data_IF_901807165664
#
_entry.id   IF_901807165664
#
_cell.length_a   1.000
_cell.length_b   1.000
_cell.length_c   1.000
_cell.angle_alpha   90.00
_cell.angle_beta   90.00
_cell.angle_gamma   90.00
#
_symmetry.space_group_name_H-M   'P 1'
#
loop_
_entity.id
_entity.type
_entity.pdbx_description
1 polymer ?
#
# COMPACT_ATOMS: atom_id res chain seq x y z
N UNK A 1 14.40 9.67 -5.82
CA UNK A 1 14.08 9.30 -7.13
C UNK A 1 14.86 9.37 -8.04
N UNK A 2 14.89 10.76 -8.75
CA UNK A 2 15.27 10.26 -10.27
C UNK A 2 16.90 9.90 -10.24
N UNK A 3 17.85 10.34 -9.49
CA UNK A 3 19.37 9.82 -9.42
C UNK A 3 19.35 8.50 -8.87
N UNK A 4 17.93 7.47 -8.22
CA UNK A 4 18.32 6.06 -7.82
C UNK A 4 17.57 5.69 -9.17
N UNK A 5 16.46 6.02 -9.78
CA UNK A 5 16.22 5.80 -11.27
C UNK A 5 17.25 5.47 -12.10
N UNK A 6 18.73 6.29 -12.40
CA UNK A 6 19.83 6.68 -12.93
C UNK A 6 20.45 5.16 -12.74
N UNK A 7 20.61 5.05 -11.60
CA UNK A 7 21.26 3.60 -10.92
C UNK A 7 20.87 2.09 -11.11
N UNK A 8 19.57 2.22 -11.64
CA UNK A 8 18.51 1.44 -11.81
C UNK A 8 18.43 1.19 -13.05
N UNK A 9 18.81 1.69 -13.91
CA UNK A 9 18.58 1.65 -15.55
C UNK A 9 19.89 0.61 -16.29
N UNK A 10 19.20 0.06 -17.10
CA UNK A 10 19.61 -1.46 -17.63
C UNK A 10 20.18 -2.45 -16.63
N UNK A 11 19.34 -2.45 -15.53
CA UNK A 11 19.09 -3.84 -14.85
C UNK A 11 18.02 -4.43 -15.11
N UNK A 12 18.19 -5.67 -15.27
CA UNK A 12 16.71 -6.61 -15.66
C UNK A 12 15.53 -6.63 -14.67
N UNK A 13 16.33 -6.50 -13.34
CA UNK A 13 15.21 -7.20 -11.91
C UNK A 13 15.40 -5.12 -11.19
N UNK A 14 15.21 -3.86 -11.82
CA UNK A 14 15.20 -2.86 -11.60
C UNK A 14 13.62 -2.95 -11.45
N UNK A 15 12.92 -2.04 -10.44
CA UNK A 15 11.65 -1.26 -10.90
C UNK A 15 11.74 -0.35 -11.60
N UNK A 16 12.49 0.26 -12.38
CA UNK A 16 12.55 0.80 -14.17
C UNK A 16 13.15 0.12 -14.69
N UNK A 17 12.81 -1.03 -15.12
CA UNK A 17 13.26 -1.69 -16.32
C UNK A 17 13.32 -1.04 -17.26
N UNK A 18 13.58 0.34 -17.94
CA UNK A 18 13.18 1.02 -18.97
C UNK A 18 14.73 0.84 -20.37
N UNK A 19 13.85 0.37 -21.14
CA UNK A 19 14.66 0.04 -22.49
C UNK A 19 14.61 1.56 -23.43
N UNK A 20 15.90 2.25 -22.87
CA UNK A 20 16.06 4.24 -23.78
C UNK A 20 15.68 3.40 -25.35
N UNK A 21 14.50 4.08 -25.99
CA UNK A 21 14.23 3.86 -27.37
C UNK A 21 13.97 5.17 -28.16
N UNK A 22 14.69 5.66 -28.77
CA UNK A 22 14.32 6.88 -29.89
C UNK A 22 13.15 7.11 -30.13
N UNK A 23 12.23 7.45 -29.38
CA UNK A 23 11.14 7.63 -29.68
C UNK A 23 10.86 9.18 -28.87
N UNK A 24 10.09 9.99 -29.77
CA UNK A 24 9.78 11.38 -29.20
C UNK A 24 8.52 11.11 -27.79
N UNK A 25 7.72 10.22 -27.87
CA UNK A 25 6.77 9.55 -27.04
C UNK A 25 7.12 9.59 -25.62
N UNK A 26 8.55 8.86 -25.76
CA UNK A 26 9.44 8.27 -25.01
C UNK A 26 9.99 9.52 -24.03
N UNK A 27 10.56 9.68 -24.70
CA UNK A 27 11.27 11.22 -24.25
C UNK A 27 10.23 11.97 -23.94
N UNK A 28 9.18 12.55 -24.52
CA UNK A 28 8.22 13.62 -23.75
C UNK A 28 7.72 12.98 -22.15
N UNK A 29 7.28 11.43 -22.39
CA UNK A 29 7.24 11.30 -20.93
C UNK A 29 8.12 10.73 -20.11
N UNK A 30 9.03 10.94 -20.47
CA UNK A 30 10.57 10.89 -19.54
C UNK A 30 10.73 12.49 -18.53
N UNK A 31 10.48 13.04 -19.37
CA UNK A 31 10.62 15.10 -19.13
C UNK A 31 9.51 15.29 -17.98
N UNK A 32 7.89 14.73 -18.55
CA UNK A 32 6.94 14.57 -17.56
C UNK A 32 7.56 14.03 -16.22
N UNK A 33 7.75 12.73 -16.57
CA UNK A 33 7.94 11.91 -15.13
C UNK A 33 9.20 12.15 -14.29
N UNK A 34 10.25 13.45 -15.04
CA UNK A 34 11.10 13.64 -14.22
C UNK A 34 10.62 15.22 -13.66
N UNK A 35 10.18 16.01 -14.59
CA UNK A 35 9.06 17.21 -13.26
C UNK A 35 8.10 16.85 -12.59
N UNK A 36 7.66 15.24 -12.50
CA UNK A 36 6.77 14.98 -11.28
C UNK A 36 7.68 14.22 -10.14
N UNK A 37 8.55 13.93 -10.29
CA UNK A 37 9.57 13.85 -9.39
C UNK A 37 9.77 14.78 -8.67
N UNK A 38 9.28 15.27 -7.43
CA UNK A 38 9.51 16.38 -6.63
C UNK A 38 8.93 15.87 -5.57
N UNK A 39 9.09 16.58 -4.15
CA UNK A 39 8.22 16.55 -2.98
C UNK A 39 7.06 17.01 -2.79
N UNK A 40 6.46 17.99 -3.26
CA UNK A 40 5.15 18.83 -3.24
C UNK A 40 4.27 17.72 -4.36
N UNK A 41 4.38 17.33 -5.38
CA UNK A 41 3.40 16.45 -6.22
C UNK A 41 3.45 15.32 -5.49
N UNK A 42 5.00 14.25 -4.83
CA UNK A 42 4.68 13.28 -4.34
C UNK A 42 3.65 13.45 -2.88
N UNK A 43 3.23 14.47 -1.85
CA UNK A 43 2.86 14.93 -1.09
C UNK A 43 1.49 14.99 -1.40
N UNK A 44 1.36 16.09 -2.36
CA UNK A 44 -0.45 15.89 -2.93
C UNK A 44 -0.90 14.23 -3.69
N UNK A 45 0.08 13.98 -4.19
CA UNK A 45 -0.84 12.51 -4.61
C UNK A 45 -0.73 11.80 -3.44
N UNK A 46 0.09 11.90 -2.49
CA UNK A 46 0.13 10.69 -1.01
C UNK A 46 -1.42 11.46 -0.21
N UNK A 47 -1.81 12.52 -0.28
CA UNK A 47 -2.92 12.75 0.26
C UNK A 47 -4.00 12.46 -0.23
N UNK A 48 -3.95 12.46 -1.87
CA UNK A 48 -5.24 11.60 -2.58
C UNK A 48 -4.71 10.21 -2.43
N UNK A 49 -4.44 9.32 -2.50
CA UNK A 49 -4.02 7.98 -1.99
C UNK A 49 -5.18 7.71 -0.97
N UNK A 50 -4.30 8.59 0.38
CA UNK A 50 -4.68 8.21 1.37
C UNK A 50 -6.28 8.59 1.48
N UNK A 51 -6.85 9.66 0.91
CA UNK A 51 -7.99 10.32 0.96
C UNK A 51 -9.12 8.69 0.43
N UNK A 52 -8.26 8.35 -0.64
CA UNK A 52 -9.20 7.16 -1.48
C UNK A 52 -9.63 5.76 -0.72
N UNK A 53 -8.05 5.69 -0.10
CA UNK A 53 -7.85 4.33 0.98
C UNK A 53 -8.78 4.63 2.25
N UNK A 54 -8.92 5.74 2.87
CA UNK A 54 -9.94 6.03 4.02
C UNK A 54 -11.27 5.86 3.28
N UNK A 55 -11.98 6.00 2.10
CA UNK A 55 -13.12 6.05 1.84
C UNK A 55 -13.17 4.61 1.10
N UNK A 56 -12.50 4.17 0.35
CA UNK A 56 -12.83 2.40 0.25
C UNK A 56 -12.97 1.80 1.92
N UNK A 57 -11.66 2.11 2.82
CA UNK A 57 -12.33 1.50 4.18
C UNK A 57 -13.63 1.44 4.82
N UNK A 58 -14.45 3.04 4.77
CA UNK A 58 -15.85 3.49 4.70
C UNK A 58 -16.70 2.67 4.24
N UNK A 59 -16.23 2.47 2.80
CA UNK A 59 -17.24 1.81 1.90
C UNK A 59 -17.09 0.16 2.16
N UNK A 60 -16.23 -0.02 2.44
CA UNK A 60 -16.24 -1.82 2.72
C UNK A 60 -16.67 -1.98 4.40
N UNK A 61 -16.88 -1.11 5.39
CA UNK A 61 -16.80 -1.26 6.49
C UNK A 61 -19.00 -1.11 6.76
N UNK A 62 -19.40 -0.15 5.46
CA UNK A 62 -20.76 -0.60 5.20
C UNK A 62 -21.16 -1.37 4.37
N UNK A 63 -20.65 -2.17 3.13
CA UNK A 63 -20.67 -3.76 3.12
C UNK A 63 -20.84 -4.29 4.07
N UNK A 64 -20.18 -4.35 5.41
CA UNK A 64 -19.90 -5.45 6.03
C UNK A 64 -20.69 -5.38 7.37
N UNK A 65 -21.35 -4.09 7.69
CA UNK A 65 -22.38 -4.00 8.61
C UNK A 65 -23.82 -3.84 8.25
N UNK A 66 -24.02 -3.16 6.93
CA UNK A 66 -25.04 -3.12 6.62
C UNK A 66 -25.63 -3.41 5.41
N UNK A 67 -24.94 -4.13 4.82
CA UNK A 67 -25.38 -5.03 3.48
C UNK A 67 -25.24 -6.49 3.61
N UNK A 68 -24.33 -6.66 5.34
CA UNK A 68 -24.55 -8.35 5.13
C UNK A 68 -23.54 -9.37 4.36
N UNK A 69 -22.41 -8.34 3.40
CA UNK A 69 -21.74 -8.72 3.11
C UNK A 69 -20.86 -10.63 3.47
N UNK A 70 -21.17 -11.21 2.93
CA UNK A 70 -20.74 -12.55 3.66
C UNK A 70 -19.27 -12.55 3.66
N UNK A 71 -19.18 -13.43 4.54
CA UNK A 71 -17.53 -13.22 5.36
C UNK A 71 -16.62 -13.70 4.46
N UNK A 72 -15.44 -13.02 3.73
CA UNK A 72 -14.28 -13.45 3.26
C UNK A 72 -12.77 -13.46 3.72
N UNK A 73 -12.68 -13.82 4.88
CA UNK A 73 -11.75 -14.14 5.57
C UNK A 73 -11.11 -12.37 6.05
N UNK A 74 -12.02 -11.63 6.02
CA UNK A 74 -11.51 -10.06 6.40
C UNK A 74 -11.51 -10.05 8.41
N UNK A 75 -10.24 -9.14 7.89
CA UNK A 75 -9.56 -9.36 9.49
C UNK A 75 -9.01 -7.66 9.43
N UNK A 76 -8.93 -7.19 10.49
CA UNK A 76 -8.64 -5.83 10.76
C UNK A 76 -6.84 -6.20 11.77
N UNK A 77 -6.25 -6.67 10.42
CA UNK A 77 -4.86 -7.40 10.85
C UNK A 77 -3.52 -6.48 11.52
N UNK A 78 -4.24 -5.11 10.55
CA UNK A 78 -3.03 -3.90 10.56
C UNK A 78 -2.08 -3.84 10.12
N UNK A 79 -1.20 -3.05 9.51
CA UNK A 79 0.19 -3.93 8.93
C UNK A 79 1.46 -3.18 9.48
N UNK A 80 2.40 -4.06 9.60
CA UNK A 80 3.88 -3.44 10.23
C UNK A 80 5.11 -3.76 9.35
N UNK A 81 5.71 -1.87 8.86
CA UNK A 81 6.63 -2.11 7.89
C UNK A 81 8.06 -1.83 9.27
N UNK A 82 8.83 -3.10 8.80
CA UNK A 82 9.81 -3.15 9.33
C UNK A 82 11.04 -2.40 8.93
N UNK A 83 12.07 -1.92 9.78
CA UNK A 83 13.55 -1.33 9.20
C UNK A 83 14.38 -1.84 9.98
N UNK A 84 15.64 -2.20 9.16
CA UNK A 84 16.79 -2.55 9.28
C UNK A 84 17.68 -1.78 10.00
N UNK A 85 17.74 -0.71 9.08
CA UNK A 85 18.26 0.82 9.38
C UNK A 85 17.98 1.55 10.37
N UNK A 86 18.58 2.08 10.74
CA UNK A 86 18.41 3.34 11.70
C UNK A 86 18.18 4.78 10.95
N UNK A 87 18.71 4.60 10.19
CA UNK A 87 18.81 5.71 8.90
C UNK A 87 16.83 5.40 8.34
N UNK A 88 16.99 4.26 7.79
CA UNK A 88 15.60 4.41 6.84
C UNK A 88 14.61 4.47 8.10
N UNK A 89 14.76 3.93 9.29
CA UNK A 89 13.90 3.97 10.41
C UNK A 89 13.40 5.26 11.08
N UNK A 90 14.46 6.25 11.20
CA UNK A 90 14.14 7.70 11.43
C UNK A 90 13.89 8.37 10.06
N UNK A 91 14.00 8.00 9.18
CA UNK A 91 13.39 8.71 8.14
C UNK A 91 11.79 8.36 7.86
N UNK A 92 11.25 7.39 8.11
CA UNK A 92 10.17 6.79 7.98
C UNK A 92 9.71 7.51 9.39
N UNK A 93 9.74 7.30 10.41
CA UNK A 93 9.23 8.14 11.72
C UNK A 93 8.87 9.42 11.32
N UNK A 94 9.37 10.05 10.73
CA UNK A 94 9.39 11.58 10.58
C UNK A 94 8.08 11.60 9.34
N UNK A 95 8.16 10.46 8.30
CA UNK A 95 7.37 11.16 7.38
C UNK A 95 5.64 10.56 7.81
N UNK A 96 5.34 9.88 9.05
CA UNK A 96 4.07 9.15 9.17
C UNK A 96 3.13 10.14 9.38
N UNK A 97 1.94 9.72 9.00
CA UNK A 97 0.38 10.39 9.91
C UNK A 97 -0.17 10.04 10.76
N UNK A 98 0.14 10.56 12.35
CA UNK A 98 0.29 9.89 13.79
C UNK A 98 -1.60 9.97 13.81
N UNK A 99 -2.13 10.17 12.93
CA UNK A 99 -4.04 9.71 13.02
C UNK A 99 -3.80 8.06 13.17
N UNK A 100 -2.74 8.30 11.58
CA UNK A 100 -3.26 6.85 11.07
C UNK A 100 -1.94 5.46 11.41
N UNK A 101 -1.19 6.35 12.00
CA UNK A 101 0.28 5.34 11.92
C UNK A 101 1.06 5.42 13.15
N UNK A 102 1.64 4.58 13.84
CA UNK A 102 2.64 4.73 14.93
C UNK A 102 4.04 4.13 14.63
N UNK A 103 5.06 5.11 15.13
CA UNK A 103 6.25 4.41 15.13
C UNK A 103 6.94 3.70 16.02
N UNK A 104 7.23 2.66 16.04
CA UNK A 104 7.56 1.57 17.10
C UNK A 104 8.76 1.21 17.35
N UNK A 105 9.70 1.40 18.19
CA UNK A 105 10.87 0.69 18.27
C UNK A 105 10.80 -0.81 18.21
N UNK A 106 12.24 -1.62 18.08
CA UNK A 106 11.88 -2.84 18.00
C UNK A 106 11.55 -3.74 19.09
N UNK A 107 11.72 -2.97 20.48
CA UNK A 107 10.87 -3.94 21.40
C UNK A 107 9.39 -3.70 21.02
N UNK A 108 8.61 -2.90 20.75
CA UNK A 108 7.28 -2.25 20.40
C UNK A 108 6.83 -3.69 19.58
N UNK A 109 7.94 -3.62 18.17
CA UNK A 109 7.44 -4.73 17.24
C UNK A 109 7.45 -5.79 17.67
N UNK A 110 8.81 -6.40 18.53
CA UNK A 110 9.17 -7.64 18.62
C UNK A 110 7.36 -7.85 19.89
N UNK A 111 6.87 -7.06 20.59
CA UNK A 111 5.76 -7.27 21.45
C UNK A 111 4.34 -7.46 20.57
N UNK A 112 4.04 -6.63 19.44
CA UNK A 112 3.49 -6.56 18.74
C UNK A 112 3.28 -7.94 17.82
N UNK A 113 4.28 -8.17 17.26
CA UNK A 113 4.68 -9.61 16.33
C UNK A 113 5.80 -10.27 16.64
N UNK A 114 5.55 -11.11 18.14
CA UNK A 114 6.69 -12.55 18.50
C UNK A 114 7.19 -12.81 17.49
N UNK A 115 6.38 -13.32 16.15
CA UNK A 115 7.64 -13.95 15.25
C UNK A 115 8.33 -13.72 14.97
N UNK A 116 9.29 -12.31 14.75
CA UNK A 116 10.12 -11.37 14.26
C UNK A 116 11.34 -11.62 15.32
N UNK A 117 11.03 -12.20 16.89
CA UNK A 117 12.14 -12.37 17.71
C UNK A 117 13.04 -13.08 16.83
N UNK A 118 13.23 -13.90 15.63
CA UNK A 118 14.48 -14.43 14.98
C UNK A 118 15.76 -13.33 14.24
N UNK A 119 14.57 -11.91 13.97
CA UNK A 119 15.38 -11.32 13.23
C UNK A 119 15.95 -9.78 14.44
N UNK A 120 15.56 -10.17 15.72
CA UNK A 120 15.81 -8.98 16.46
C UNK A 120 17.11 -8.21 16.50
N UNK A 121 17.91 -8.99 16.23
CA UNK A 121 19.58 -8.02 16.34
C UNK A 121 19.36 -7.45 14.97
N UNK A 122 18.52 -7.67 14.33
CA UNK A 122 18.75 -6.51 13.03
C UNK A 122 17.63 -5.80 12.85
N UNK A 123 16.71 -5.58 13.71
CA UNK A 123 15.90 -4.85 13.67
C UNK A 123 15.79 -2.99 14.48
N UNK A 124 15.41 -2.28 13.79
CA UNK A 124 15.74 -1.15 14.64
C UNK A 124 14.26 -0.40 15.00
N UNK A 125 13.51 -0.55 14.50
CA UNK A 125 11.88 -0.55 14.34
C UNK A 125 10.62 -0.69 13.60
N UNK A 126 9.97 0.19 13.48
CA UNK A 126 8.85 -0.30 12.65
C UNK A 126 7.72 0.71 12.42
N UNK A 127 6.90 1.18 11.39
CA UNK A 127 5.89 1.60 11.23
C UNK A 127 4.50 1.09 11.19
N UNK A 128 3.72 1.01 12.68
CA UNK A 128 2.69 0.36 12.73
C UNK A 128 1.54 1.05 12.18
N UNK A 129 0.36 0.79 10.93
CA UNK A 129 -0.74 0.89 10.89
C UNK A 129 -2.12 -0.19 11.22
N UNK A 130 -2.47 0.75 12.52
CA UNK A 130 -3.44 -0.33 12.84
C UNK A 130 -4.74 -0.68 12.34
N UNK A 131 -4.92 0.03 11.57
CA UNK A 131 -6.49 0.53 10.68
C UNK A 131 -6.37 -0.27 9.50
N UNK A 132 -5.27 -0.60 8.87
CA UNK A 132 -5.17 -1.42 7.67
C UNK A 132 -6.00 -2.88 7.77
N UNK A 133 -5.92 -3.44 6.81
CA UNK A 133 -6.90 -4.97 6.57
C UNK A 133 -6.92 -5.84 5.64
N UNK A 134 -6.82 -6.74 5.78
CA UNK A 134 -6.57 -7.80 5.15
C UNK A 134 -7.91 -9.19 5.13
N UNK A 135 -7.72 -9.51 3.86
CA UNK A 135 -9.03 -10.00 3.05
C UNK A 135 -8.48 -11.58 2.03
N UNK A 136 -9.06 -12.39 1.85
CA UNK A 136 -9.31 -13.19 0.59
C UNK A 136 -10.10 -12.76 -0.85
N UNK A 137 -8.84 -12.04 -1.39
CA UNK A 137 -9.59 -11.68 -2.24
C UNK A 137 -10.57 -12.21 -3.32
N UNK A 138 -10.18 -13.84 -3.50
CA UNK A 138 -11.11 -14.74 -4.17
C UNK A 138 -12.68 -14.68 -3.58
N UNK A 139 -12.36 -15.21 -2.27
CA UNK A 139 -13.93 -14.81 -1.52
C UNK A 139 -14.19 -13.17 -1.56
N UNK A 140 -13.97 -12.46 -1.28
CA UNK A 140 -14.62 -11.35 -1.35
C UNK A 140 -15.12 -10.80 -2.88
N UNK A 141 -14.41 -11.43 -4.40
CA UNK A 141 -15.19 -11.39 -4.97
C UNK A 141 -16.44 -12.23 -5.23
N UNK A 142 -16.43 -13.31 -4.59
CA UNK A 142 -17.12 -14.30 -4.80
C UNK A 142 -18.75 -13.76 -3.91
N UNK A 143 -18.33 -13.22 -2.67
CA UNK A 143 -19.32 -12.91 -2.06
C UNK A 143 -20.40 -11.44 -2.61
N UNK A 144 -19.33 -10.60 -3.38
CA UNK A 144 -19.22 -9.71 -3.83
C UNK A 144 -20.65 -10.19 -4.89
N UNK A 145 -20.11 -10.83 -6.11
CA UNK A 145 -21.13 -11.28 -7.31
C UNK A 145 -22.60 -11.98 -6.44
N UNK A 146 -22.34 -12.32 -5.63
CA UNK A 146 -24.02 -13.17 -4.41
C UNK A 146 -24.72 -12.50 -4.55
N UNK A 147 -24.23 -11.10 -4.07
CA UNK A 147 -24.71 -10.34 -3.27
C UNK A 147 -25.65 -9.02 -4.45
N UNK A 148 -24.67 -8.95 -5.56
CA UNK A 148 -25.18 -8.34 -6.93
C UNK A 148 -26.11 -9.37 -7.41
N UNK A 149 -26.02 -10.62 -7.54
CA UNK A 149 -26.95 -11.17 -8.16
C UNK A 149 -28.49 -11.27 -7.57
N UNK A 150 -28.25 -11.24 -5.94
CA UNK A 150 -29.94 -10.78 -5.39
C UNK A 150 -30.53 -9.36 -6.12
N UNK A 151 -29.70 -8.54 -6.18
CA UNK A 151 -30.34 -7.26 -6.94
C UNK A 151 -30.89 -7.83 -8.09
N UNK A 152 -32.07 -6.92 -8.52
CA UNK A 152 -32.86 -7.03 -9.99
C UNK A 152 -32.33 -6.23 -10.66
N UNK A 153 -31.14 -5.30 -10.23
CA UNK A 153 -30.86 -4.50 -11.32
C UNK A 153 -29.21 -4.86 -11.90
N UNK A 154 -28.90 -6.06 -11.64
CA UNK A 154 -27.79 -6.82 -11.91
C UNK A 154 -27.96 -7.80 -13.10
N UNK A 155 -27.11 -7.63 -13.93
CA UNK A 155 -27.23 -8.69 -15.31
C UNK A 155 -25.35 -9.15 -15.14
N UNK A 156 -25.19 -10.62 -14.82
CA UNK A 156 -23.79 -10.87 -15.04
C UNK A 156 -23.60 -11.43 -16.43
N UNK A 157 -22.75 -10.91 -17.28
CA UNK A 157 -22.42 -10.75 -18.61
C UNK A 157 -21.58 -12.20 -18.73
N UNK A 158 -21.95 -13.29 -18.86
CA UNK A 158 -20.92 -14.15 -19.18
C UNK A 158 -20.95 -15.11 -20.47
N UNK A 159 -19.69 -14.46 -21.04
CA UNK A 159 -19.06 -15.16 -22.46
C UNK A 159 -18.79 -16.56 -22.75
#
# INVERSE_FOLDING_TARGET
VPLQGIKWMGKADSPLNMRLKMSFQQWRWLLQFLRACNSQTNKMNGDHILRLSLLSRQVMQSWLDEDNLADFHWRRSGKLIIHRREYDFNKAAKGIDPQYQQALNADACLQLEPALRHISPSLQGGIYSPGDETADCHQFCLALLDKLNASNDFSLLTH
#
